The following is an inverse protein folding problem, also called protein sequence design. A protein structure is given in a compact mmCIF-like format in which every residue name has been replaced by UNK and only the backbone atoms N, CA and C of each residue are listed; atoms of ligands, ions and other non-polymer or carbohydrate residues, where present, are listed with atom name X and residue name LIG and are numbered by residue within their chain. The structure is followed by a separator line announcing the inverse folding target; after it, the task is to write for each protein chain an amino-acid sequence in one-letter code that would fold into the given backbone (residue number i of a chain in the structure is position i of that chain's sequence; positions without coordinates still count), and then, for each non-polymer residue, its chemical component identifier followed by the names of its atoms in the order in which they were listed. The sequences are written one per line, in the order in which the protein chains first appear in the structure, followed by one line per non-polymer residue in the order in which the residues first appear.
data_IF_299068177899
#
_entry.id   IF_299068177899
#
_cell.length_a   1.000
_cell.length_b   1.000
_cell.length_c   1.000
_cell.angle_alpha   90.00
_cell.angle_beta   90.00
_cell.angle_gamma   90.00
#
_symmetry.space_group_name_H-M   'P 1'
#
loop_
_entity.id
_entity.type
_entity.pdbx_description
1 polymer ?
#
# COMPACT_ATOMS: atom_id res chain seq x y z
N UNK A 1 17.57 -0.32 -19.99
CA UNK A 1 17.66 -0.61 -20.95
C UNK A 1 16.89 -2.30 -22.08
N UNK A 2 16.31 -1.24 -23.07
CA UNK A 2 15.08 -2.67 -23.59
C UNK A 2 15.26 -3.09 -24.96
N UNK A 3 15.64 -3.55 -25.82
CA UNK A 3 15.82 -3.81 -26.70
C UNK A 3 17.38 -2.47 -27.36
N UNK A 4 17.84 -2.16 -26.70
CA UNK A 4 19.45 -1.53 -26.80
C UNK A 4 18.85 0.74 -26.56
N UNK A 5 17.66 0.30 -26.41
CA UNK A 5 17.26 1.66 -26.21
C UNK A 5 16.53 1.83 -24.55
N UNK A 6 17.11 2.84 -23.98
CA UNK A 6 16.46 3.67 -22.39
C UNK A 6 14.90 3.21 -22.64
N UNK A 7 14.69 2.55 -21.43
CA UNK A 7 13.65 2.54 -20.91
C UNK A 7 13.09 2.93 -19.81
N UNK A 8 11.87 3.85 -19.12
CA UNK A 8 11.61 4.52 -18.43
C UNK A 8 10.80 3.26 -17.29
N UNK A 9 10.88 3.36 -16.04
CA UNK A 9 10.10 3.15 -15.34
C UNK A 9 8.33 2.78 -15.16
N UNK A 10 8.30 3.96 -15.88
CA UNK A 10 6.49 4.27 -16.02
C UNK A 10 6.07 3.33 -17.17
N UNK A 11 7.12 3.31 -18.48
CA UNK A 11 7.26 2.10 -19.40
C UNK A 11 7.04 1.05 -19.45
N UNK A 12 7.81 0.71 -17.78
CA UNK A 12 8.26 -0.62 -17.62
C UNK A 12 6.79 -1.32 -16.61
N UNK A 13 6.20 -0.54 -15.92
CA UNK A 13 5.29 -0.68 -15.64
C UNK A 13 3.61 -0.89 -16.64
N UNK A 14 3.84 0.19 -17.23
CA UNK A 14 2.97 0.13 -18.40
C UNK A 14 2.62 -1.19 -19.31
N UNK A 15 4.14 -1.41 -19.46
CA UNK A 15 4.07 -3.13 -20.02
C UNK A 15 3.89 -4.43 -19.52
N UNK A 16 3.72 -4.23 -18.03
CA UNK A 16 3.41 -5.31 -17.19
C UNK A 16 2.18 -5.08 -16.64
N UNK A 17 1.39 -3.87 -16.84
CA UNK A 17 -0.08 -3.86 -16.42
C UNK A 17 -0.76 -4.18 -17.35
N UNK A 18 -0.38 -4.11 -18.82
CA UNK A 18 -1.24 -3.49 -19.84
C UNK A 18 -1.00 -5.14 -20.84
N UNK A 19 0.13 -5.65 -21.50
CA UNK A 19 0.50 -5.93 -22.54
C UNK A 19 0.28 -7.39 -22.19
N UNK A 20 -0.14 -8.25 -23.26
CA UNK A 20 -0.72 -9.95 -23.16
C UNK A 20 1.03 -10.29 -23.65
N UNK A 21 1.83 -9.93 -24.27
CA UNK A 21 2.43 -10.95 -25.00
C UNK A 21 4.03 -11.20 -23.91
N UNK A 22 4.09 -11.99 -23.56
CA UNK A 22 4.66 -12.86 -22.39
C UNK A 22 6.53 -12.25 -22.90
N UNK A 23 7.20 -12.29 -24.19
CA UNK A 23 8.15 -11.68 -24.38
C UNK A 23 8.69 -10.36 -24.36
N UNK A 24 7.36 -9.53 -24.46
CA UNK A 24 7.66 -8.49 -23.97
C UNK A 24 7.66 -8.04 -22.39
N UNK A 25 6.78 -8.54 -21.40
CA UNK A 25 6.96 -8.98 -20.37
C UNK A 25 8.11 -9.11 -19.54
N UNK A 26 8.43 -10.33 -20.32
CA UNK A 26 9.89 -11.08 -19.51
C UNK A 26 11.10 -9.71 -20.00
N UNK A 27 11.24 -8.98 -21.14
CA UNK A 27 12.48 -8.10 -21.03
C UNK A 27 12.31 -6.98 -20.17
N UNK A 28 11.19 -6.44 -19.86
CA UNK A 28 10.23 -5.46 -19.19
C UNK A 28 10.98 -5.40 -18.15
N UNK A 29 10.43 -6.75 -17.82
CA UNK A 29 10.74 -7.33 -16.00
C UNK A 29 12.35 -7.41 -15.47
N UNK A 30 12.72 -8.20 -16.73
CA UNK A 30 14.59 -8.22 -16.74
C UNK A 30 15.07 -6.93 -16.68
N UNK A 31 14.75 -5.79 -17.45
CA UNK A 31 15.25 -4.93 -17.15
C UNK A 31 14.74 -3.76 -16.17
N UNK A 32 13.69 -3.94 -15.29
CA UNK A 32 13.72 -3.47 -14.12
C UNK A 32 14.56 -4.03 -13.10
N UNK A 33 15.00 -5.27 -13.11
CA UNK A 33 16.18 -6.25 -12.33
C UNK A 33 17.49 -5.59 -12.50
N UNK A 34 17.99 -5.25 -13.83
CA UNK A 34 19.46 -5.21 -13.83
C UNK A 34 20.08 -4.15 -12.62
N UNK A 35 19.51 -3.00 -12.59
CA UNK A 35 19.98 -2.20 -11.44
C UNK A 35 20.57 -2.72 -10.09
N UNK A 36 19.62 -3.93 -9.74
CA UNK A 36 20.09 -4.73 -8.45
C UNK A 36 21.59 -5.04 -8.23
N UNK A 37 21.96 -5.80 -9.73
CA UNK A 37 23.76 -6.02 -9.28
C UNK A 37 24.32 -4.50 -9.06
N UNK A 38 24.12 -3.32 -9.35
CA UNK A 38 25.18 -2.18 -9.38
C UNK A 38 24.94 -2.04 -7.90
N UNK A 39 23.43 -2.40 -7.53
CA UNK A 39 23.51 -2.27 -6.00
C UNK A 39 23.65 -3.14 -4.59
N UNK A 40 23.75 -4.08 -4.99
CA UNK A 40 24.20 -5.00 -4.12
C UNK A 40 25.32 -4.68 -3.70
N UNK A 41 26.07 -4.26 -3.64
CA UNK A 41 27.65 -3.73 -2.58
C UNK A 41 27.25 -2.55 -2.10
N UNK A 42 26.70 -1.63 -2.44
CA UNK A 42 25.79 -0.34 -1.95
C UNK A 42 25.16 -0.82 -0.82
N UNK A 43 24.02 -1.73 -0.95
CA UNK A 43 23.25 -2.54 -0.01
C UNK A 43 24.19 -3.10 1.11
N UNK A 44 25.04 -4.18 1.04
CA UNK A 44 26.12 -4.36 1.71
C UNK A 44 26.86 -3.54 2.65
N UNK A 45 27.36 -2.37 2.22
CA UNK A 45 27.39 -1.22 2.76
C UNK A 45 26.67 -0.54 3.83
N UNK A 46 25.50 -0.15 2.99
CA UNK A 46 24.29 0.28 3.81
C UNK A 46 24.09 -0.39 5.20
N UNK A 47 23.89 -1.87 4.99
CA UNK A 47 23.46 -3.28 6.06
C UNK A 47 24.43 -2.47 6.95
N UNK A 48 26.01 -2.67 7.13
CA UNK A 48 26.73 -2.64 7.73
C UNK A 48 26.96 -1.03 8.75
N UNK A 49 26.73 -0.16 7.73
CA UNK A 49 26.59 1.11 8.41
C UNK A 49 25.22 1.44 9.15
N UNK A 50 24.26 1.34 8.49
CA UNK A 50 22.91 1.16 9.49
C UNK A 50 22.67 0.69 10.98
N UNK A 51 23.53 -0.87 11.23
CA UNK A 51 23.43 -1.51 12.29
C UNK A 51 24.98 -1.35 12.97
N UNK A 52 25.97 -0.21 12.70
CA UNK A 52 26.58 0.18 13.16
C UNK A 52 26.88 1.70 14.03
N UNK A 53 25.50 2.09 13.29
CA UNK A 53 24.66 3.79 13.78
C UNK A 53 24.26 3.98 14.90
N UNK A 54 23.28 2.50 14.73
CA UNK A 54 22.15 2.12 16.25
C UNK A 54 22.98 1.59 17.65
N UNK A 55 24.01 0.68 17.22
CA UNK A 55 24.86 -0.11 18.45
C UNK A 55 25.28 1.09 19.15
N UNK A 56 25.74 2.21 18.69
CA UNK A 56 26.24 3.02 20.41
C UNK A 56 24.71 3.43 21.11
N UNK A 57 23.56 3.50 20.60
CA UNK A 57 22.26 3.84 20.89
C UNK A 57 21.98 2.81 21.58
N UNK A 58 22.67 1.74 22.15
CA UNK A 58 22.04 0.64 22.58
C UNK A 58 21.28 -0.27 22.22
N UNK A 59 20.88 -0.46 20.97
CA UNK A 59 19.99 -1.01 19.83
C UNK A 59 20.79 -2.28 19.56
N UNK A 60 20.22 -3.59 19.59
CA UNK A 60 20.77 -4.48 19.03
C UNK A 60 21.79 -4.52 17.18
N UNK A 61 20.73 -3.92 16.43
CA UNK A 61 20.87 -3.95 14.92
C UNK A 61 19.49 -2.71 14.81
N UNK A 62 19.98 -2.25 13.67
CA UNK A 62 18.88 -1.76 12.53
C UNK A 62 17.61 -2.03 12.69
N UNK A 63 17.45 -3.19 12.50
CA UNK A 63 15.77 -3.41 12.83
C UNK A 63 15.10 -3.31 13.73
N UNK A 64 16.06 -3.75 14.70
CA UNK A 64 15.63 -3.53 16.06
C UNK A 64 14.98 -2.09 16.70
N UNK A 65 16.00 -1.01 15.82
CA UNK A 65 15.80 0.43 16.45
C UNK A 65 14.71 1.06 15.34
N UNK A 66 13.59 0.53 14.49
CA UNK A 66 13.14 0.49 13.75
C UNK A 66 11.57 0.14 14.18
N UNK A 67 11.60 -1.05 14.99
CA UNK A 67 10.85 -1.75 15.50
C UNK A 67 10.09 -0.74 16.90
N UNK A 68 11.55 -0.13 17.25
CA UNK A 68 10.77 1.01 18.33
C UNK A 68 10.24 1.91 18.16
N UNK A 69 9.83 2.48 16.88
CA UNK A 69 9.30 3.40 16.82
C UNK A 69 7.80 2.75 16.87
N UNK A 70 7.28 1.58 17.15
CA UNK A 70 6.35 1.00 17.22
C UNK A 70 5.97 0.53 18.83
N UNK A 71 7.37 0.74 19.78
CA UNK A 71 7.31 0.73 20.91
C UNK A 71 7.18 -0.79 21.29
N UNK A 72 7.72 -1.68 20.26
CA UNK A 72 7.87 -3.19 19.88
C UNK A 72 9.44 -3.64 19.90
N UNK A 73 9.14 -5.03 20.28
CA UNK A 73 10.77 -5.56 20.03
C UNK A 73 10.60 -6.53 18.67
N UNK A 74 12.01 -7.05 18.10
CA UNK A 74 12.11 -7.91 17.08
C UNK A 74 10.91 -8.81 16.67
N UNK A 75 11.04 -9.47 17.87
CA UNK A 75 10.03 -10.48 18.38
C UNK A 75 8.55 -10.44 18.10
N UNK A 76 8.05 -9.22 18.88
CA UNK A 76 6.59 -8.71 18.94
C UNK A 76 6.45 -8.15 17.01
N UNK A 77 6.95 -7.87 16.51
CA UNK A 77 6.93 -6.75 15.22
C UNK A 77 6.60 -8.83 14.38
N UNK A 78 7.85 -9.09 14.46
CA UNK A 78 7.38 -10.49 13.69
C UNK A 78 6.40 -11.34 13.95
N UNK A 79 6.15 -11.31 15.21
CA UNK A 79 4.81 -12.25 15.67
C UNK A 79 3.66 -11.25 15.27
N UNK A 80 3.58 -10.15 15.02
CA UNK A 80 2.32 -9.04 14.93
C UNK A 80 2.31 -9.62 13.14
N UNK A 81 3.04 -9.49 12.76
CA UNK A 81 3.15 -9.44 10.95
C UNK A 81 2.90 -10.65 10.25
N UNK A 82 3.56 -12.12 11.14
CA UNK A 82 2.92 -13.40 10.85
C UNK A 82 1.22 -13.63 11.20
N UNK A 83 0.92 -13.14 12.39
CA UNK A 83 -0.38 -12.96 12.59
C UNK A 83 -0.78 -12.92 11.55
N UNK A 84 -0.79 -11.72 10.90
CA UNK A 84 -1.67 -10.70 9.82
C UNK A 84 -1.97 -11.97 8.15
N UNK A 85 -0.71 -12.43 8.58
CA UNK A 85 -0.36 -13.58 7.21
C UNK A 85 -1.46 -14.95 7.52
N UNK A 86 -1.03 -15.08 8.81
CA UNK A 86 -2.15 -16.45 8.90
C UNK A 86 -3.48 -16.03 8.89
N UNK A 87 -3.79 -15.03 9.43
CA UNK A 87 -5.38 -14.23 9.56
C UNK A 87 -5.67 -14.32 8.14
N UNK A 88 -4.99 -13.74 6.87
CA UNK A 88 -5.27 -13.43 5.46
C UNK A 88 -5.10 -15.23 4.52
N UNK A 89 -4.44 -15.58 5.17
CA UNK A 89 -3.94 -16.71 4.66
C UNK A 89 -5.04 -18.07 3.94
N UNK A 90 -6.04 -18.15 4.09
CA UNK A 90 -7.13 -19.05 3.75
C UNK A 90 -7.87 -18.22 2.45
N UNK A 91 -7.96 -16.78 2.48
CA UNK A 91 -8.43 -15.73 1.49
C UNK A 91 -6.80 -15.85 0.30
N UNK A 92 -6.14 -15.65 1.16
CA UNK A 92 -4.52 -15.50 -0.44
C UNK A 92 -4.83 -16.69 -0.98
N UNK A 93 -4.77 -17.96 -0.13
CA UNK A 93 -4.40 -19.00 -1.32
C UNK A 93 -5.58 -19.48 -2.09
N UNK A 94 -6.83 -18.89 -2.39
CA UNK A 94 -8.18 -18.66 -2.86
C UNK A 94 -7.77 -17.95 -4.07
N UNK A 95 -6.82 -16.79 -3.70
CA UNK A 95 -6.78 -15.46 -4.88
C UNK A 95 -5.32 -16.24 -5.53
N UNK A 96 -4.42 -16.54 -4.88
CA UNK A 96 -3.31 -17.21 -5.80
C UNK A 96 -3.73 -18.44 -6.57
N UNK A 97 -4.60 -19.10 -6.34
CA UNK A 97 -5.22 -19.89 -6.72
C UNK A 97 -5.65 -19.63 -8.56
N UNK A 98 -6.68 -18.71 -8.24
CA UNK A 98 -7.82 -17.72 -8.67
C UNK A 98 -6.37 -17.79 -10.06
N UNK A 99 -5.30 -17.01 -9.22
CA UNK A 99 -4.88 -16.00 -10.46
C UNK A 99 -3.75 -16.87 -11.57
N UNK A 100 -3.09 -18.09 -10.77
CA UNK A 100 -2.34 -18.92 -11.40
C UNK A 100 -3.54 -19.42 -13.15
N UNK A 101 -4.62 -19.77 -12.59
CA UNK A 101 -5.24 -20.22 -13.95
C UNK A 101 -5.76 -19.26 -15.27
N UNK A 102 -6.02 -18.08 -14.40
CA UNK A 102 -6.32 -17.09 -15.49
C UNK A 102 -5.35 -16.54 -15.87
N UNK A 103 -4.23 -16.41 -15.24
CA UNK A 103 -2.87 -15.82 -15.56
C UNK A 103 -2.26 -16.91 -16.94
N UNK A 104 -2.11 -18.28 -16.87
CA UNK A 104 -2.61 -19.41 -17.70
C UNK A 104 -3.30 -19.51 -18.84
N UNK A 105 -4.44 -19.14 -18.56
CA UNK A 105 -5.49 -18.77 -19.79
C UNK A 105 -5.06 -17.59 -20.45
N UNK A 106 -4.74 -16.64 -19.50
CA UNK A 106 -5.10 -15.40 -20.49
C UNK A 106 -3.48 -15.26 -21.32
N UNK A 107 -2.37 -15.85 -21.26
CA UNK A 107 -1.24 -16.58 -21.61
C UNK A 107 -1.04 -17.18 -22.28
N UNK A 108 -1.94 -18.13 -22.20
CA UNK A 108 -2.22 -19.60 -23.45
C UNK A 108 -1.24 -20.40 -23.24
N UNK A 109 -0.50 -20.49 -21.63
CA UNK A 109 0.43 -21.50 -21.10
C UNK A 109 0.01 -22.65 -19.93
N UNK A 110 1.05 -23.59 -20.06
CA UNK A 110 0.60 -24.47 -19.53
C UNK A 110 0.12 -23.73 -17.35
N UNK A 111 -0.41 -24.20 -16.36
CA UNK A 111 -0.66 -23.89 -15.42
C UNK A 111 0.39 -24.22 -14.40
N UNK A 112 1.37 -23.12 -14.08
CA UNK A 112 2.43 -23.43 -13.56
C UNK A 112 2.06 -23.55 -11.89
N UNK A 113 3.00 -24.35 -10.94
CA UNK A 113 2.79 -24.49 -9.75
C UNK A 113 3.46 -23.00 -8.75
N UNK A 114 4.43 -22.28 -8.85
CA UNK A 114 4.45 -20.86 -8.63
C UNK A 114 4.28 -19.90 -9.83
N UNK A 115 3.80 -18.65 -9.41
CA UNK A 115 3.51 -17.10 -10.63
C UNK A 115 5.13 -17.00 -11.04
N UNK A 116 5.07 -17.18 -12.39
CA UNK A 116 5.81 -16.43 -12.53
C UNK A 116 6.26 -14.87 -12.86
N UNK A 117 7.31 -14.39 -11.92
CA UNK A 117 7.30 -12.77 -12.04
C UNK A 117 6.55 -11.91 -12.68
N UNK A 118 7.40 -12.25 -14.02
CA UNK A 118 6.88 -11.45 -14.91
C UNK A 118 5.11 -11.53 -15.69
N UNK A 119 5.09 -12.30 -15.07
CA UNK A 119 3.06 -12.17 -15.67
C UNK A 119 2.30 -11.72 -15.08
N UNK A 120 2.46 -11.33 -13.54
CA UNK A 120 2.46 -10.55 -12.60
C UNK A 120 2.16 -8.91 -12.89
N UNK A 121 1.27 -7.95 -12.59
CA UNK A 121 1.20 -6.60 -13.48
C UNK A 121 1.87 -5.46 -12.73
N UNK A 122 2.59 -5.97 -11.51
CA UNK A 122 3.63 -5.06 -10.55
C UNK A 122 5.49 -5.96 -10.52
N UNK A 123 5.96 -5.36 -10.68
CA UNK A 123 7.41 -5.64 -10.86
C UNK A 123 7.93 -6.66 -9.59
N UNK A 124 7.05 -6.58 -8.59
CA UNK A 124 7.20 -7.10 -7.23
C UNK A 124 6.43 -8.40 -6.84
N UNK A 125 4.98 -7.95 -7.92
CA UNK A 125 4.04 -8.70 -7.10
C UNK A 125 3.29 -8.24 -5.90
N UNK A 126 3.70 -7.22 -5.67
CA UNK A 126 2.79 -6.69 -4.43
C UNK A 126 0.90 -6.38 -4.38
N UNK A 127 1.18 -5.94 -6.00
CA UNK A 127 -0.46 -5.64 -5.79
C UNK A 127 -0.84 -6.15 -7.46
N UNK A 128 -1.90 -6.84 -7.82
CA UNK A 128 -2.21 -7.64 -9.06
C UNK A 128 -3.59 -7.12 -9.34
N UNK A 129 -4.33 -6.09 -8.97
CA UNK A 129 -5.49 -5.25 -9.05
C UNK A 129 -5.54 -5.25 -10.54
N UNK A 130 -4.51 -4.99 -11.78
CA UNK A 130 -4.85 -4.87 -12.61
C UNK A 130 -5.28 -5.98 -14.02
N UNK A 131 -4.97 -7.39 -13.02
CA UNK A 131 -5.64 -8.29 -13.48
C UNK A 131 -7.03 -8.40 -14.10
N UNK A 132 -8.09 -7.31 -13.21
CA UNK A 132 -9.72 -7.40 -13.22
C UNK A 132 -9.83 -5.82 -13.81
N UNK A 133 -10.58 -5.64 -14.48
CA UNK A 133 -11.67 -4.63 -14.91
C UNK A 133 -12.67 -4.69 -14.70
N UNK A 134 -12.56 -3.77 -13.38
CA UNK A 134 -14.20 -2.66 -12.93
C UNK A 134 -15.16 -2.05 -13.63
N UNK A 135 -16.04 -2.46 -14.45
CA UNK A 135 -16.55 -1.85 -15.22
C UNK A 135 -17.46 -0.96 -14.31
N UNK A 136 -18.39 0.20 -15.33
CA UNK A 136 -18.79 0.96 -14.57
C UNK A 136 -18.68 2.17 -13.21
N UNK A 137 -17.07 1.70 -12.65
CA UNK A 137 -16.61 2.74 -11.83
C UNK A 137 -15.45 3.26 -12.48
N UNK A 138 -15.05 3.30 -13.71
CA UNK A 138 -14.09 4.09 -14.30
C UNK A 138 -14.91 6.04 -14.32
N UNK A 139 -14.27 6.50 -13.62
CA UNK A 139 -14.33 8.17 -13.95
C UNK A 139 -13.75 8.85 -14.40
N UNK A 140 -12.67 8.65 -15.39
CA UNK A 140 -11.66 9.10 -16.00
C UNK A 140 -12.35 10.23 -16.68
N UNK A 141 -13.78 10.23 -18.10
CA UNK A 141 -13.86 10.79 -18.29
C UNK A 141 -14.78 12.43 -17.95
N UNK A 142 -14.95 11.87 -16.34
CA UNK A 142 -15.86 13.29 -15.92
C UNK A 142 -14.90 14.04 -15.19
N UNK A 143 -13.68 12.99 -14.65
CA UNK A 143 -12.59 14.00 -13.96
C UNK A 143 -11.79 14.81 -14.68
N UNK A 144 -11.49 14.30 -16.33
CA UNK A 144 -10.62 15.03 -17.52
C UNK A 144 -11.51 16.11 -17.86
N UNK A 145 -12.70 15.72 -17.57
CA UNK A 145 -13.42 17.66 -17.85
C UNK A 145 -13.80 18.38 -16.74
N UNK A 146 -13.54 17.95 -15.46
CA UNK A 146 -13.66 18.69 -14.43
C UNK A 146 -12.14 19.38 -13.89
N UNK A 147 -10.93 18.75 -14.21
CA UNK A 147 -9.65 19.27 -14.12
C UNK A 147 -9.13 18.73 -13.05
N UNK A 148 -7.66 18.74 -12.86
CA UNK A 148 -7.02 18.45 -11.51
C UNK A 148 -7.17 19.30 -10.23
N UNK A 149 -7.12 20.84 -10.47
CA UNK A 149 -7.86 21.67 -9.86
C UNK A 149 -9.19 21.58 -9.23
N UNK A 150 -9.53 21.25 -9.58
CA UNK A 150 -11.62 20.57 -9.30
C UNK A 150 -10.93 19.25 -8.38
N UNK A 151 -10.30 18.43 -8.65
CA UNK A 151 -9.64 17.11 -7.64
C UNK A 151 -9.08 18.25 -6.38
N UNK A 152 -8.59 18.54 -6.41
CA UNK A 152 -7.49 18.66 -5.41
C UNK A 152 -8.56 19.77 -4.18
N UNK A 153 -9.63 20.58 -5.12
CA UNK A 153 -10.48 21.52 -3.79
C UNK A 153 -11.65 20.80 -3.62
N UNK A 154 -11.98 19.94 -4.47
CA UNK A 154 -12.99 18.77 -3.94
C UNK A 154 -12.94 17.94 -3.05
N UNK A 155 -11.59 17.15 -3.16
CA UNK A 155 -10.96 16.49 -1.89
C UNK A 155 -10.74 17.58 -0.50
N UNK A 156 -10.15 18.60 -0.63
CA UNK A 156 -10.40 19.34 0.87
C UNK A 156 -12.23 20.01 1.15
N UNK A 157 -13.01 20.21 0.42
CA UNK A 157 -14.65 20.29 0.63
C UNK A 157 -15.07 18.90 1.05
N UNK A 158 -14.72 17.49 0.29
CA UNK A 158 -14.83 16.74 1.45
C UNK A 158 -14.85 16.46 3.28
N UNK A 159 -13.01 16.60 3.48
CA UNK A 159 -12.73 16.96 4.52
C UNK A 159 -13.76 17.96 5.20
N UNK A 160 -13.20 19.22 5.00
CA UNK A 160 -14.65 20.42 5.13
C UNK A 160 -16.38 19.68 5.81
N UNK A 161 -16.44 18.98 4.95
CA UNK A 161 -17.78 18.46 5.02
C UNK A 161 -18.11 17.80 6.09
N UNK A 162 -17.04 17.03 6.81
CA UNK A 162 -17.20 15.34 7.70
C UNK A 162 -16.72 16.67 9.49
N UNK A 163 -16.36 17.81 8.29
CA UNK A 163 -16.07 19.16 10.17
C UNK A 163 -14.44 19.57 10.47
N UNK A 164 -13.41 19.06 9.39
CA UNK A 164 -12.30 19.74 9.56
C UNK A 164 -12.05 21.11 9.18
N UNK A 165 -11.23 21.94 9.65
CA UNK A 165 -11.12 23.02 8.86
C UNK A 165 -10.15 23.48 7.44
N UNK A 166 -10.52 24.62 6.95
CA UNK A 166 -9.46 25.10 5.36
C UNK A 166 -8.39 24.64 6.14
N UNK A 167 -8.02 24.26 4.87
CA UNK A 167 -6.53 24.32 4.72
C UNK A 167 -5.95 25.48 4.85
N UNK A 168 -4.81 26.05 4.98
CA UNK A 168 -4.64 27.46 5.19
C UNK A 168 -3.54 28.15 4.33
N UNK A 169 -3.97 28.98 3.27
CA UNK A 169 -3.34 29.94 2.09
C UNK A 169 -2.13 29.69 2.33
N UNK A 170 -1.33 29.45 3.07
CA UNK A 170 0.04 28.77 2.98
C UNK A 170 0.46 27.50 1.90
N UNK A 171 -0.55 26.56 2.28
CA UNK A 171 -0.89 25.31 1.58
C UNK A 171 -0.72 25.36 0.12
N UNK A 172 -1.43 26.19 -0.47
CA UNK A 172 -1.74 26.08 -1.47
C UNK A 172 -1.22 26.65 -2.27
N UNK A 173 -0.17 27.49 -1.39
CA UNK A 173 0.67 28.26 -2.47
C UNK A 173 2.27 27.88 -1.99
N UNK A 174 2.18 26.92 -1.29
CA UNK A 174 3.53 26.49 -0.63
C UNK A 174 3.87 24.79 -1.51
N UNK A 175 2.57 24.00 -1.58
CA UNK A 175 2.78 22.87 -2.16
C UNK A 175 2.71 22.73 -3.84
N UNK A 176 3.10 21.82 -4.35
CA UNK A 176 3.34 21.60 -5.88
C UNK A 176 2.10 20.11 -5.96
N UNK A 177 0.96 20.70 -6.43
CA UNK A 177 0.08 19.68 -7.11
C UNK A 177 0.09 19.04 -8.08
N UNK A 178 0.47 20.17 -9.25
CA UNK A 178 0.09 19.75 -10.41
C UNK A 178 1.51 19.25 -11.44
N UNK A 179 1.28 18.36 -12.22
CA UNK A 179 2.40 18.25 -12.93
C UNK A 179 3.48 19.52 -13.65
N UNK A 180 4.61 19.52 -13.84
CA UNK A 180 5.49 20.75 -14.36
C UNK A 180 5.59 20.25 -16.11
N UNK A 181 4.97 21.13 -16.62
CA UNK A 181 5.68 21.27 -18.12
C UNK A 181 6.96 20.57 -18.56
N UNK A 182 6.96 19.65 -19.93
CA UNK A 182 7.83 18.70 -20.59
C UNK A 182 9.13 19.44 -20.75
N UNK A 183 9.06 20.60 -20.90
CA UNK A 183 10.02 22.04 -20.95
C UNK A 183 10.62 22.37 -19.52
N UNK A 184 10.01 21.68 -18.74
CA UNK A 184 10.99 22.14 -17.42
C UNK A 184 12.07 21.69 -17.46
N UNK A 185 12.61 22.86 -17.05
CA UNK A 185 14.55 22.77 -16.49
C UNK A 185 14.59 22.00 -15.48
N UNK A 186 13.74 20.95 -14.60
CA UNK A 186 14.30 19.97 -13.73
C UNK A 186 12.95 18.83 -13.80
N UNK A 187 13.08 17.62 -12.81
CA UNK A 187 12.49 16.85 -12.87
C UNK A 187 11.81 16.87 -11.80
N UNK A 188 10.26 16.73 -11.81
CA UNK A 188 9.91 16.63 -10.11
C UNK A 188 9.21 15.30 -10.24
N UNK A 189 9.87 15.05 -9.04
CA UNK A 189 9.17 13.80 -8.36
C UNK A 189 7.76 13.52 -8.87
N UNK A 190 7.19 12.22 -8.97
CA UNK A 190 6.30 12.09 -9.36
C UNK A 190 5.70 11.21 -8.53
N UNK A 191 6.20 10.81 -7.40
CA UNK A 191 5.42 9.81 -6.74
C UNK A 191 4.98 11.09 -5.22
N UNK A 192 3.48 10.87 -5.20
CA UNK A 192 2.49 11.76 -4.08
C UNK A 192 3.10 11.39 -2.99
N UNK A 193 3.32 12.99 -1.29
CA UNK A 193 3.69 12.97 -0.68
C UNK A 193 3.20 14.12 -0.16
N UNK A 194 2.74 14.08 1.40
CA UNK A 194 2.96 15.16 2.21
C UNK A 194 4.08 15.34 3.41
N UNK A 195 4.09 16.64 3.83
CA UNK A 195 5.04 17.43 4.12
C UNK A 195 4.68 18.15 5.31
N UNK A 196 5.12 17.66 6.84
CA UNK A 196 5.20 18.35 7.93
C UNK A 196 6.65 19.05 8.14
N UNK A 197 6.84 20.02 7.63
CA UNK A 197 7.94 21.06 7.59
C UNK A 197 8.63 21.63 8.77
N UNK A 198 7.41 22.04 9.46
CA UNK A 198 8.39 22.82 11.28
C UNK A 198 7.53 22.06 11.99
N UNK A 199 6.67 20.62 12.23
CA UNK A 199 5.72 20.80 12.89
C UNK A 199 4.96 21.04 13.45
N UNK A 200 4.26 22.41 12.91
CA UNK A 200 3.61 23.46 13.33
C UNK A 200 2.28 23.81 12.32
N UNK A 201 2.76 24.76 11.38
CA UNK A 201 1.92 25.37 10.33
C UNK A 201 2.39 25.20 8.95
N UNK A 202 3.66 24.64 8.71
CA UNK A 202 3.99 24.82 7.22
C UNK A 202 3.93 23.49 6.76
N UNK A 203 2.44 23.15 6.48
CA UNK A 203 2.26 21.69 6.08
C UNK A 203 2.18 21.93 4.08
N UNK A 204 2.52 20.66 3.29
CA UNK A 204 2.75 20.99 2.00
C UNK A 204 2.24 19.70 1.34
N UNK A 205 1.79 19.65 0.32
CA UNK A 205 2.24 18.37 -0.77
C UNK A 205 2.61 18.22 -1.32
N UNK A 206 3.29 17.37 -2.62
CA UNK A 206 4.04 17.42 -3.30
C UNK A 206 2.89 16.17 -4.36
N UNK A 207 2.69 16.36 -5.45
CA UNK A 207 1.59 15.66 -5.91
C UNK A 207 1.87 16.06 -8.06
N UNK A 208 1.29 15.40 -8.16
CA UNK A 208 1.42 15.12 -9.93
C UNK A 208 0.08 14.65 -10.46
N UNK A 209 -1.40 15.80 -10.26
CA UNK A 209 -2.36 15.32 -10.17
C UNK A 209 -2.66 15.01 -11.43
N UNK A 210 -3.20 13.88 -11.59
CA UNK A 210 -3.47 13.78 -13.19
C UNK A 210 -4.90 13.20 -13.14
N UNK A 211 -5.99 13.62 -14.12
CA UNK A 211 -7.37 13.93 -14.10
C UNK A 211 -8.00 12.15 -14.39
N UNK A 212 -7.72 11.41 -13.15
CA UNK A 212 -8.41 9.87 -13.71
C UNK A 212 -8.83 9.11 -12.59
N UNK A 213 -9.26 8.13 -12.15
CA UNK A 213 -9.65 7.07 -11.26
C UNK A 213 -8.20 7.29 -10.02
N UNK A 214 -7.50 6.64 -10.35
CA UNK A 214 -6.52 5.98 -9.40
C UNK A 214 -6.16 7.44 -8.62
N UNK A 215 -5.91 8.59 -9.62
CA UNK A 215 -5.81 9.83 -8.96
C UNK A 215 -6.24 10.72 -7.82
N UNK A 216 -7.60 10.69 -8.15
CA UNK A 216 -8.67 10.64 -7.49
C UNK A 216 -8.19 10.23 -5.69
N UNK A 217 -8.26 8.86 -5.83
CA UNK A 217 -8.10 8.35 -4.12
C UNK A 217 -6.66 8.45 -4.04
N UNK A 218 -6.18 9.16 -4.83
CA UNK A 218 -4.17 9.30 -4.50
C UNK A 218 -4.40 10.54 -3.91
N UNK A 219 -5.64 11.93 -4.31
CA UNK A 219 -5.43 13.01 -3.76
C UNK A 219 -6.43 13.06 -2.03
N UNK A 220 -7.35 12.23 -1.97
CA UNK A 220 -7.60 12.05 -0.60
C UNK A 220 -7.04 11.21 -0.09
N UNK A 221 -6.03 10.33 -0.32
CA UNK A 221 -5.26 9.73 0.50
C UNK A 221 -4.15 10.98 0.97
N UNK A 222 -3.70 11.84 -0.11
CA UNK A 222 -2.67 12.73 0.67
C UNK A 222 -3.18 13.83 1.52
N UNK A 223 -4.20 13.94 1.18
CA UNK A 223 -5.35 14.98 2.13
C UNK A 223 -5.37 14.19 3.51
N UNK A 224 -5.62 13.06 3.45
CA UNK A 224 -5.69 12.40 4.61
C UNK A 224 -4.16 12.66 5.67
N UNK A 225 -2.80 12.25 5.13
CA UNK A 225 -1.76 12.73 5.44
C UNK A 225 -1.82 14.32 6.13
N UNK A 226 -2.46 15.29 5.47
CA UNK A 226 -2.15 16.72 5.34
C UNK A 226 -3.20 17.09 6.86
N UNK A 227 -4.34 16.52 6.48
CA UNK A 227 -5.61 16.60 8.12
C UNK A 227 -4.92 16.11 9.13
N UNK A 228 -4.15 14.36 8.99
CA UNK A 228 -3.73 14.44 10.08
C UNK A 228 -2.64 15.25 10.97
N UNK A 229 -1.72 15.83 10.16
CA UNK A 229 -0.72 16.62 10.85
C UNK A 229 -1.36 18.40 11.12
N UNK A 230 -3.10 18.67 10.75
CA UNK A 230 -3.01 19.77 10.98
C UNK A 230 -4.10 19.26 12.58
N UNK A 231 -4.56 17.96 12.48
CA UNK A 231 -4.76 17.80 13.72
C UNK A 231 -4.02 17.53 15.18
N UNK A 232 -2.66 17.71 15.04
CA UNK A 232 -2.08 17.01 16.34
C UNK A 232 -1.51 18.60 16.44
N UNK A 233 -1.02 19.44 15.55
CA UNK A 233 -0.26 20.46 15.18
C UNK A 233 -0.78 21.46 16.18
N UNK A 234 -1.12 21.55 17.53
CA UNK A 234 -1.95 22.15 18.01
C UNK A 234 -1.05 22.28 19.69
N UNK A 235 -1.03 23.56 20.70
CA UNK A 235 -0.66 23.55 22.08
C UNK A 235 -0.72 22.26 23.04
N UNK A 236 -1.77 21.63 23.18
CA UNK A 236 -1.94 20.44 23.72
C UNK A 236 -0.88 19.26 23.21
N UNK A 237 -0.01 19.56 21.85
CA UNK A 237 0.62 18.31 22.07
C UNK A 237 2.07 19.21 21.96
N UNK A 238 2.92 18.28 22.45
CA UNK A 238 4.50 18.84 22.37
C UNK A 238 4.66 18.99 21.59
N UNK A 239 5.87 18.85 20.36
CA UNK A 239 6.12 19.51 19.54
C UNK A 239 6.59 18.58 19.36
N UNK A 240 7.75 17.24 20.15
CA UNK A 240 8.16 15.92 19.21
C UNK A 240 7.28 15.13 20.02
N UNK A 241 6.08 15.12 20.10
CA UNK A 241 5.29 14.02 20.08
C UNK A 241 3.67 14.66 18.39
N UNK A 242 4.30 15.69 18.10
CA UNK A 242 3.12 16.05 16.81
C UNK A 242 3.93 15.20 15.85
N UNK A 243 3.39 14.03 15.45
CA UNK A 243 3.60 12.64 14.73
C UNK A 243 2.16 11.74 15.11
N UNK A 244 1.78 11.21 14.16
CA UNK A 244 0.90 9.97 14.01
C UNK A 244 1.32 9.04 15.52
N UNK A 245 0.31 8.50 15.78
CA UNK A 245 0.74 7.51 16.50
C UNK A 245 1.92 6.37 16.29
N UNK A 246 1.50 5.96 15.36
CA UNK A 246 2.75 5.64 14.38
C UNK A 246 2.58 5.17 12.86
N UNK A 247 3.77 5.28 12.45
CA UNK A 247 3.75 5.38 10.74
C UNK A 247 2.73 4.81 10.27
N UNK A 248 1.77 3.54 10.69
CA UNK A 248 1.35 2.62 10.17
C UNK A 248 0.06 3.47 10.18
N UNK A 249 -0.17 4.29 11.39
CA UNK A 249 -1.79 5.14 11.64
C UNK A 249 -2.35 6.12 10.22
N UNK A 250 -0.75 6.42 10.11
CA UNK A 250 -0.64 7.79 9.25
C UNK A 250 -1.12 7.38 7.60
N UNK A 251 -0.61 6.15 7.21
CA UNK A 251 -1.14 5.09 5.52
C UNK A 251 -2.27 4.74 5.97
N UNK A 252 -2.84 4.13 7.34
CA UNK A 252 -4.03 3.58 7.03
C UNK A 252 -5.52 4.64 7.15
N UNK A 253 -5.00 5.87 7.50
CA UNK A 253 -6.06 7.15 7.12
C UNK A 253 -5.99 7.47 5.71
N UNK A 254 -4.87 8.01 5.34
CA UNK A 254 -4.94 8.02 3.38
C UNK A 254 -5.71 7.16 2.90
N UNK A 255 -5.10 5.48 3.20
CA UNK A 255 -5.39 4.47 2.27
C UNK A 255 -7.04 4.46 2.70
N UNK A 256 -7.50 4.59 3.57
CA UNK A 256 -9.19 4.49 4.44
C UNK A 256 -10.09 5.44 3.66
N UNK A 257 -9.19 6.50 3.36
CA UNK A 257 -10.01 7.88 2.25
C UNK A 257 -9.99 7.71 1.01
N UNK A 258 -9.06 7.21 0.49
CA UNK A 258 -8.88 6.43 -0.82
C UNK A 258 -9.90 5.26 -1.19
N UNK A 259 -10.43 4.13 -0.14
CA UNK A 259 -11.29 2.98 -0.29
C UNK A 259 -12.49 3.96 -0.33
N UNK A 260 -13.01 4.85 0.81
CA UNK A 260 -14.00 5.49 0.99
C UNK A 260 -14.13 6.37 -0.06
N UNK A 261 -13.61 7.09 -0.71
CA UNK A 261 -13.80 7.76 -2.16
C UNK A 261 -14.11 7.13 -3.60
N UNK A 262 -13.99 5.95 -3.30
CA UNK A 262 -14.14 4.87 -4.72
C UNK A 262 -15.54 3.94 -4.11
N UNK A 263 -16.10 4.74 -3.23
CA UNK A 263 -17.30 3.54 -2.97
C UNK A 263 -18.89 4.22 -4.04
N UNK A 264 -19.39 3.30 -4.34
CA UNK A 264 -20.64 3.98 -5.16
C UNK A 264 -21.65 4.88 -4.44
N UNK A 265 -22.07 5.23 -3.27
CA UNK A 265 -22.90 5.83 -2.92
C UNK A 265 -21.99 7.33 -2.80
N UNK A 266 -20.86 6.93 -2.26
CA UNK A 266 -20.02 8.60 -2.18
C UNK A 266 -19.88 9.05 -3.50
N UNK A 267 -19.38 8.40 -4.98
CA UNK A 267 -19.75 8.92 -6.40
C UNK A 267 -20.36 9.18 -6.55
N UNK A 268 -22.02 8.82 -6.40
CA UNK A 268 -22.92 9.33 -6.48
C UNK A 268 -23.55 10.29 -6.05
N UNK A 269 -23.02 10.97 -4.85
CA UNK A 269 -23.13 11.82 -4.29
C UNK A 269 -22.48 13.12 -5.34
N UNK A 270 -21.25 12.43 -5.43
CA UNK A 270 -20.46 13.96 -5.82
C UNK A 270 -20.78 14.19 -7.73
N UNK A 271 -21.32 13.03 -7.92
CA UNK A 271 -22.20 13.34 -9.61
C UNK A 271 -20.62 12.83 -10.72
N UNK A 272 -20.00 12.25 -10.29
CA UNK A 272 -18.99 11.44 -10.84
C UNK A 272 -19.56 10.50 -11.49
N UNK A 273 -20.53 9.64 -10.76
CA UNK A 273 -21.76 8.51 -11.53
C UNK A 273 -23.10 8.92 -11.46
N UNK A 274 -23.39 7.96 -12.67
CA UNK A 274 -24.89 8.32 -12.46
C UNK A 274 -25.52 7.85 -11.54
N UNK A 275 -26.58 7.96 -10.81
CA UNK A 275 -27.62 7.09 -9.36
C UNK A 275 -27.64 5.99 -10.47
N UNK A 276 -27.43 4.78 -9.64
CA UNK A 276 -28.36 3.57 -10.64
C UNK A 276 -27.01 2.39 -11.18
N UNK A 277 -25.88 2.94 -11.62
CA UNK A 277 -24.98 2.38 -12.31
C UNK A 277 -24.68 1.17 -11.79
N UNK A 278 -24.89 0.12 -12.68
CA UNK A 278 -24.61 -1.13 -12.54
C UNK A 278 -23.46 -1.72 -12.47
N UNK A 279 -22.46 -2.07 -11.03
CA UNK A 279 -21.36 -2.67 -11.21
C UNK A 279 -21.61 -4.03 -10.97
N UNK A 280 -20.16 -4.91 -11.31
CA UNK A 280 -19.79 -6.21 -10.77
C UNK A 280 -19.00 -6.15 -9.30
N UNK A 281 -20.30 -6.58 -8.42
CA UNK A 281 -19.76 -5.76 -7.30
C UNK A 281 -18.43 -7.33 -6.34
N UNK A 282 -19.12 -8.66 -7.10
CA UNK A 282 -17.95 -9.38 -7.25
C UNK A 282 -16.77 -9.01 -7.61
N UNK A 283 -16.60 -8.83 -8.91
CA UNK A 283 -15.44 -8.01 -9.78
C UNK A 283 -15.06 -6.91 -8.96
N UNK A 284 -15.68 -6.16 -8.36
CA UNK A 284 -14.94 -4.90 -8.03
C UNK A 284 -14.29 -5.43 -6.38
N UNK A 285 -14.92 -6.21 -5.74
CA UNK A 285 -13.86 -6.75 -4.40
C UNK A 285 -13.22 -7.91 -4.57
N UNK A 286 -13.35 -8.84 -6.11
CA UNK A 286 -11.79 -9.32 -6.43
C UNK A 286 -10.50 -8.03 -6.28
N UNK A 287 -11.15 -7.32 -7.24
CA UNK A 287 -10.31 -6.19 -8.18
C UNK A 287 -9.62 -5.23 -6.50
N UNK A 288 -9.79 -5.39 -5.50
CA UNK A 288 -9.51 -4.59 -3.99
C UNK A 288 -8.91 -5.90 -3.16
N UNK A 289 -9.50 -7.20 -3.05
CA UNK A 289 -8.78 -8.45 -2.53
C UNK A 289 -7.08 -8.24 -3.37
N UNK A 290 -7.13 -8.14 -4.68
CA UNK A 290 -5.79 -8.61 -5.50
C UNK A 290 -4.85 -7.35 -5.23
N UNK A 291 -5.39 -6.03 -4.74
CA UNK A 291 -4.35 -5.02 -3.94
C UNK A 291 -4.14 -5.60 -2.26
N UNK A 292 -5.54 -5.22 -1.71
CA UNK A 292 -5.07 -5.41 0.09
C UNK A 292 -4.74 -6.49 0.63
N UNK A 293 -5.17 -7.59 0.39
CA UNK A 293 -5.03 -9.02 0.75
C UNK A 293 -3.82 -9.72 -0.18
N UNK A 294 -3.26 -9.36 -1.49
CA UNK A 294 -2.15 -9.81 -2.08
C UNK A 294 -1.24 -8.67 -1.08
N UNK A 295 -1.21 -7.84 -0.78
CA UNK A 295 -0.09 -6.89 -0.25
C UNK A 295 0.87 -7.55 1.65
N UNK A 296 -0.66 -8.19 2.08
CA UNK A 296 -0.35 -8.51 3.56
C UNK A 296 0.73 -9.69 3.38
N UNK A 297 0.96 -10.44 2.62
CA UNK A 297 2.18 -11.91 2.05
C UNK A 297 3.06 -11.35 1.50
N UNK A 298 3.07 -9.87 1.06
CA UNK A 298 4.36 -9.52 0.46
C UNK A 298 4.89 -8.56 1.51
N UNK A 299 4.57 -6.85 2.32
CA UNK A 299 4.70 -6.73 2.81
C UNK A 299 4.99 -7.94 4.20
N UNK A 300 4.47 -7.90 5.38
CA UNK A 300 4.28 -8.52 6.08
C UNK A 300 5.44 -10.06 6.47
N UNK A 301 5.64 -10.57 4.93
CA UNK A 301 6.68 -11.48 4.44
C UNK A 301 7.34 -11.68 3.64
N UNK A 302 6.98 -11.45 2.72
CA UNK A 302 8.87 -10.92 2.06
C UNK A 302 9.76 -9.94 2.47
N UNK A 303 9.14 -8.52 1.98
CA UNK A 303 9.54 -7.75 3.37
C UNK A 303 10.55 -7.54 3.83
N UNK A 304 9.36 -7.81 5.21
CA UNK A 304 9.73 -7.77 6.59
C UNK A 304 10.44 -8.98 6.78
N UNK A 305 10.36 -10.18 6.49
CA UNK A 305 11.25 -11.08 6.76
C UNK A 305 12.71 -10.47 6.36
N UNK A 306 12.93 -10.29 5.10
CA UNK A 306 14.14 -10.06 3.76
C UNK A 306 14.89 -9.22 5.02
N UNK A 307 14.42 -7.76 5.33
CA UNK A 307 14.84 -6.76 5.89
C UNK A 307 15.48 -7.10 7.58
N UNK A 308 14.59 -8.14 7.97
CA UNK A 308 14.98 -9.06 9.44
C UNK A 308 16.43 -9.45 9.08
N UNK A 309 16.12 -10.66 8.29
CA UNK A 309 17.21 -11.34 7.85
C UNK A 309 18.87 -10.39 7.60
N UNK A 310 18.30 -9.02 6.84
CA UNK A 310 19.20 -8.61 6.37
C UNK A 310 19.92 -7.92 7.40
N UNK A 311 19.36 -7.22 8.18
CA UNK A 311 19.80 -6.61 9.32
C UNK A 311 20.07 -7.09 11.07
N UNK A 312 18.92 -7.67 11.11
CA UNK A 312 19.34 -8.88 12.20
C UNK A 312 19.90 -10.18 12.15
N UNK A 313 20.28 -10.64 11.56
CA UNK A 313 20.56 -11.35 10.91
C UNK A 313 22.34 -11.39 10.28
N UNK A 314 22.60 -10.55 10.08
CA UNK A 314 23.50 -10.10 9.52
C UNK A 314 23.93 -10.78 8.17
N UNK A 315 22.57 -10.90 7.24
CA UNK A 315 22.44 -11.82 6.28
C UNK A 315 23.37 -11.58 5.15
N UNK A 316 24.48 -12.88 4.74
CA UNK A 316 26.14 -12.31 4.25
C UNK A 316 25.33 -11.94 2.49
N UNK A 317 26.08 -10.92 2.11
CA UNK A 317 26.15 -10.83 0.76
C UNK A 317 25.69 -11.68 -0.70
N UNK A 318 26.62 -12.38 -0.70
CA UNK A 318 26.12 -13.80 -0.99
C UNK A 318 25.00 -14.91 -0.94
N UNK A 319 24.03 -14.49 -0.16
CA UNK A 319 22.82 -15.05 -0.20
C UNK A 319 22.02 -14.07 -0.23
N UNK A 320 21.99 -13.12 -0.53
CA UNK A 320 20.94 -11.51 -0.90
C UNK A 320 19.66 -12.37 -1.82
N UNK A 321 20.26 -12.87 -3.03
CA UNK A 321 19.01 -13.05 -4.26
C UNK A 321 18.49 -14.56 -4.11
N UNK A 322 19.29 -15.59 -3.22
CA UNK A 322 18.71 -16.57 -2.89
C UNK A 322 17.16 -16.27 -1.57
N UNK A 323 17.92 -15.85 -0.60
CA UNK A 323 17.06 -15.06 0.28
C UNK A 323 15.35 -14.31 0.05
N UNK A 324 15.64 -13.82 -0.43
CA UNK A 324 14.94 -12.95 -1.07
C UNK A 324 13.56 -13.80 -2.13
N UNK A 325 14.14 -14.91 -3.30
CA UNK A 325 12.95 -15.37 -3.77
C UNK A 325 12.86 -16.33 -3.16
N UNK A 326 13.19 -17.07 -1.88
CA UNK A 326 13.22 -18.03 -1.18
C UNK A 326 11.70 -17.90 0.13
N UNK A 327 12.08 -16.08 -0.19
CA UNK A 327 10.47 -15.68 1.16
C UNK A 327 9.77 -15.40 -0.54
N UNK A 328 10.21 -14.67 -1.58
CA UNK A 328 8.83 -14.62 -2.36
C UNK A 328 7.94 -15.80 -2.77
N UNK A 329 8.66 -17.15 -2.60
CA UNK A 329 8.37 -18.68 -3.46
C UNK A 329 7.19 -18.51 -1.72
N UNK A 330 8.01 -18.29 -1.04
CA UNK A 330 7.29 -19.36 0.59
C UNK A 330 5.74 -18.19 0.93
N UNK A 331 5.88 -16.75 0.70
CA UNK A 331 5.11 -15.65 0.84
C UNK A 331 4.01 -15.50 0.00
N UNK A 332 4.53 -15.35 -1.46
CA UNK A 332 3.47 -15.12 -2.11
C UNK A 332 3.71 -16.07 -3.36
N UNK A 333 4.05 -16.98 -2.95
CA UNK A 333 3.61 -18.14 -3.95
C UNK A 333 4.56 -17.52 -5.55
N UNK A 334 5.41 -16.87 -5.38
CA UNK A 334 5.52 -16.45 -6.54
C UNK A 334 7.34 -16.68 -7.14
N UNK A 335 7.80 -17.00 -8.45
CA UNK A 335 8.95 -17.91 -8.85
C UNK A 335 9.33 -16.76 -9.79
N UNK A 336 10.73 -16.49 -9.65
CA UNK A 336 11.53 -15.64 -11.10
C UNK A 336 11.10 -16.61 -12.09
N UNK A 337 11.25 -16.06 -13.43
CA UNK A 337 10.98 -16.27 -14.82
C UNK A 337 12.13 -17.48 -15.04
N UNK A 338 13.51 -17.27 -14.07
CA UNK A 338 14.34 -18.12 -14.81
C UNK A 338 15.54 -18.04 -13.64
N UNK A 339 16.37 -19.07 -13.56
CA UNK A 339 17.47 -19.17 -12.11
C UNK A 339 17.87 -18.22 -11.90
N UNK A 340 17.68 -17.43 -10.96
CA UNK A 340 18.64 -15.85 -10.69
C UNK A 340 19.51 -16.61 -9.77
N UNK A 341 20.83 -16.48 -10.13
CA UNK A 341 21.96 -16.39 -9.12
C UNK A 341 22.33 -15.30 -8.30
N UNK A 342 23.54 -15.39 -7.42
CA UNK A 342 24.41 -14.13 -6.61
C UNK A 342 24.73 -12.99 -7.35
N UNK A 343 24.93 -13.37 -8.69
CA UNK A 343 25.06 -12.56 -9.36
C UNK A 343 23.90 -11.17 -9.51
N UNK A 344 23.40 -11.26 -9.15
CA UNK A 344 21.91 -10.64 -9.15
C UNK A 344 22.00 -9.88 -8.03
N UNK A 345 20.84 -9.03 -7.25
CA UNK A 345 20.21 -8.89 -6.30
C UNK A 345 18.85 -7.59 -6.22
N UNK A 346 17.83 -8.68 -7.13
CA UNK A 346 16.25 -8.19 -6.83
C UNK A 346 15.99 -7.64 -5.75
N UNK A 347 16.39 -8.04 -3.98
CA UNK A 347 15.90 -7.00 -3.44
C UNK A 347 16.04 -5.53 -3.08
N UNK A 348 17.41 -5.27 -4.05
CA UNK A 348 17.37 -3.63 -4.14
C UNK A 348 17.05 -2.69 -5.46
N UNK A 349 16.26 -3.69 -5.91
CA UNK A 349 15.32 -2.82 -6.83
C UNK A 349 13.98 -2.48 -6.32
N UNK A 350 13.99 -2.85 -4.98
CA UNK A 350 12.93 -2.33 -4.50
C UNK A 350 13.61 -0.84 -3.32
N UNK A 351 12.88 0.31 -3.64
CA UNK A 351 13.72 1.43 -3.37
C UNK A 351 13.72 2.10 -2.15
N UNK A 352 12.76 1.19 -1.06
CA UNK A 352 11.71 1.12 0.29
C UNK A 352 13.43 0.14 1.07
N UNK A 353 14.00 -0.24 0.39
CA UNK A 353 15.26 -1.30 0.76
C UNK A 353 16.57 -0.38 1.38
N UNK A 354 16.43 0.15 0.51
CA UNK A 354 17.68 1.28 0.06
C UNK A 354 17.63 2.19 0.84
N UNK A 355 16.45 3.02 0.66
CA UNK A 355 16.24 3.99 1.14
C UNK A 355 15.30 4.83 2.42
N UNK A 356 13.72 3.64 2.33
CA UNK A 356 13.34 3.35 4.01
C UNK A 356 13.51 2.21 4.37
N UNK A 357 14.54 1.96 5.11
CA UNK A 357 15.00 0.44 5.45
C UNK A 357 13.81 -0.07 6.91
N UNK A 358 13.47 -1.15 6.75
CA UNK A 358 12.84 -1.49 7.62
C UNK A 358 11.59 -1.15 7.90
N UNK A 359 10.72 -0.70 7.08
CA UNK A 359 9.82 0.22 6.66
C UNK A 359 8.19 -0.41 6.65
N UNK A 360 8.08 -1.50 5.62
CA UNK A 360 7.43 -2.01 4.88
C UNK A 360 6.53 -3.12 5.55
N UNK A 361 6.36 -3.09 6.95
CA UNK A 361 5.49 -3.75 7.97
C UNK A 361 4.70 -2.83 8.21
N UNK A 362 4.55 -1.30 7.94
CA UNK A 362 4.19 0.10 8.69
C UNK A 362 2.62 -0.25 7.71
N UNK A 363 2.91 -0.71 5.90
CA UNK A 363 1.91 -0.93 5.30
C UNK A 363 1.11 -2.00 5.38
N UNK A 364 1.65 -2.92 5.81
CA UNK A 364 0.88 -3.99 6.44
C UNK A 364 -0.09 -3.73 7.53
N UNK A 365 0.68 -3.29 8.06
CA UNK A 365 -0.35 -2.47 9.53
C UNK A 365 -1.30 -1.63 9.23
N UNK A 366 -0.69 -0.61 8.08
CA UNK A 366 -1.77 0.21 7.45
C UNK A 366 -3.44 0.20 6.78
N UNK A 367 -3.10 -1.33 6.00
CA UNK A 367 -4.17 -2.17 5.83
C UNK A 367 -4.73 -2.36 6.53
N UNK A 368 -4.08 -3.64 7.34
CA UNK A 368 -5.02 -3.28 8.45
C UNK A 368 -6.10 -2.53 9.56
N UNK A 369 -5.42 -2.31 9.97
CA UNK A 369 -5.96 -0.48 10.37
C UNK A 369 -6.92 0.40 9.83
N UNK A 370 -6.66 0.23 8.70
CA UNK A 370 -7.77 0.57 7.58
C UNK A 370 -9.09 -0.03 7.44
N UNK A 371 -9.00 -1.22 7.47
CA UNK A 371 -10.37 -2.32 7.61
C UNK A 371 -10.70 -2.53 9.30
N UNK A 372 -10.01 -2.27 9.85
CA UNK A 372 -10.70 -1.83 11.28
C UNK A 372 -11.83 -0.53 11.61
N UNK A 373 -10.88 0.50 10.87
CA UNK A 373 -11.65 1.67 11.09
C UNK A 373 -12.80 1.77 9.97
N UNK A 374 -12.46 1.09 9.00
CA UNK A 374 -13.37 1.51 7.97
C UNK A 374 -14.88 0.38 8.55
N UNK A 375 -14.23 -0.59 9.17
CA UNK A 375 -15.64 -1.67 9.74
C UNK A 375 -16.32 -0.74 10.74
N UNK A 376 -15.33 -0.17 11.32
CA UNK A 376 -15.96 0.47 13.31
C UNK A 376 -17.09 2.02 12.34
N UNK A 377 -15.97 2.51 11.58
CA UNK A 377 -16.73 3.93 10.71
C UNK A 377 -18.41 3.15 10.64
N UNK A 378 -18.54 2.34 9.62
CA UNK A 378 -19.46 1.88 8.76
C UNK A 378 -20.59 0.94 9.63
N UNK A 379 -20.29 0.72 10.64
CA UNK A 379 -21.12 -0.49 11.34
C UNK A 379 -21.60 0.34 12.86
N UNK A 380 -20.94 1.35 13.15
CA UNK A 380 -21.22 1.95 14.82
C UNK A 380 -21.36 3.27 14.51
N UNK A 381 -21.12 3.94 13.17
CA UNK A 381 -20.92 5.45 13.05
C UNK A 381 -22.64 5.60 11.57
N UNK A 382 -22.12 4.94 10.97
CA UNK A 382 -22.99 5.30 9.73
C UNK A 382 -24.11 4.54 9.70
N UNK A 383 -24.15 3.15 10.16
CA UNK A 383 -25.33 2.27 10.04
C UNK A 383 -25.09 1.45 8.59
N UNK A 384 -24.29 1.63 7.81
CA UNK A 384 -24.09 1.10 6.19
C UNK A 384 -23.76 -0.01 5.94
N UNK A 385 -23.51 -0.57 4.84
CA UNK A 385 -23.10 -1.76 4.16
C UNK A 385 -21.33 -1.52 4.05
N UNK A 386 -20.60 -1.60 4.84
CA UNK A 386 -19.02 -1.82 4.16
C UNK A 386 -18.59 -1.54 2.64
N UNK A 387 -19.45 -2.10 1.99
CA UNK A 387 -18.99 -1.95 0.27
C UNK A 387 -19.58 -1.13 0.00
N UNK A 388 -20.39 0.14 0.50
CA UNK A 388 -21.51 0.83 0.24
C UNK A 388 -21.19 2.10 1.16
N UNK A 389 -20.58 2.53 1.40
CA UNK A 389 -20.44 3.82 2.17
C UNK A 389 -20.07 4.91 1.71
N UNK A 390 -20.81 5.77 2.36
CA UNK A 390 -20.83 7.43 1.50
C UNK A 390 -20.74 8.12 3.44
N UNK A 391 -18.96 8.68 3.59
CA UNK A 391 -18.32 9.91 4.79
C UNK A 391 -19.02 11.08 4.52
N UNK A 392 -18.98 11.31 2.99
CA UNK A 392 -19.67 13.19 3.19
C UNK A 392 -21.01 13.89 3.76
N UNK A 393 -20.35 14.77 4.64
CA UNK A 393 -21.17 15.02 5.20
C UNK A 393 -21.49 15.06 6.75
N UNK A 394 -20.97 13.80 7.36
CA UNK A 394 -21.26 13.14 8.45
C UNK A 394 -20.41 13.14 9.47
N UNK A 395 -20.80 14.72 10.24
CA UNK A 395 -19.81 15.20 11.18
C UNK A 395 -19.38 14.13 12.17
N UNK A 396 -20.21 13.02 12.66
CA UNK A 396 -19.69 11.99 13.65
C UNK A 396 -18.55 11.47 13.32
N UNK A 397 -18.46 11.02 12.04
CA UNK A 397 -17.03 9.99 11.17
C UNK A 397 -15.89 11.39 11.70
N UNK A 398 -16.31 12.57 10.95
CA UNK A 398 -15.01 13.93 11.41
C UNK A 398 -14.23 13.68 12.81
N UNK A 399 -15.87 13.60 13.62
CA UNK A 399 -15.48 13.62 15.22
C UNK A 399 -14.42 12.41 15.40
N UNK A 400 -14.81 11.40 15.36
CA UNK A 400 -14.11 9.99 15.45
C UNK A 400 -12.99 10.43 14.70
N UNK A 401 -12.20 10.60 13.93
CA UNK A 401 -11.41 10.55 12.92
C UNK A 401 -10.79 11.65 13.97
N UNK A 402 -10.81 12.98 14.08
CA UNK A 402 -10.30 13.70 15.02
C UNK A 402 -10.23 13.16 16.11
N UNK A 403 -10.80 12.48 17.26
CA UNK A 403 -10.53 11.69 18.32
C UNK A 403 -9.30 10.77 18.41
N UNK A 404 -9.02 10.21 16.90
CA UNK A 404 -8.10 9.29 16.82
C UNK A 404 -6.70 10.43 16.52
N UNK A 405 -7.00 11.32 15.42
CA UNK A 405 -5.62 11.63 15.14
C UNK A 405 -4.92 12.95 16.05
N UNK A 406 -6.29 13.35 17.22
CA UNK A 406 -5.53 14.74 17.77
C UNK A 406 -4.62 14.20 19.09
N UNK A 407 -4.41 13.22 19.18
CA UNK A 407 -3.45 13.06 20.20
C UNK A 407 -1.78 12.74 19.83
N UNK A 408 -1.60 13.05 18.43
CA UNK A 408 -0.38 12.94 18.06
C UNK A 408 -0.31 11.46 18.50
N UNK A 409 1.40 11.32 18.63
CA UNK A 409 2.48 10.45 19.12
C UNK A 409 2.46 10.49 20.84
N UNK A 410 1.38 10.92 21.59
CA UNK A 410 1.42 11.22 22.86
C UNK A 410 0.16 9.71 23.75
N UNK A 411 -0.47 9.06 23.25
CA UNK A 411 -0.86 8.11 23.63
C UNK A 411 -0.13 6.54 22.79
N UNK A 412 0.03 5.63 23.40
CA UNK A 412 0.73 4.24 22.51
C UNK A 412 -0.40 3.91 21.65
N UNK A 413 -0.33 3.66 20.35
CA UNK A 413 -1.05 3.36 19.31
C UNK A 413 -1.74 2.22 19.55
N UNK A 414 -1.85 0.86 20.25
CA UNK A 414 -2.43 -0.13 20.71
C UNK A 414 -3.50 0.62 22.47
N UNK A 415 -3.46 1.13 22.88
CA UNK A 415 -4.53 2.19 24.04
C UNK A 415 -5.09 2.78 23.04
N UNK A 416 -4.84 3.72 21.99
CA UNK A 416 -5.46 4.59 21.32
C UNK A 416 -6.70 3.77 20.67
N UNK A 417 -6.04 2.67 20.08
CA UNK A 417 -7.14 1.95 19.31
C UNK A 417 -8.25 1.38 20.44
N UNK A 418 -7.31 0.27 21.69
CA UNK A 418 -8.47 0.28 22.58
C UNK A 418 -9.49 1.20 22.51
N UNK A 419 -9.01 2.53 23.20
CA UNK A 419 -10.05 3.77 23.56
C UNK A 419 -10.76 4.25 22.61
N UNK A 420 -10.22 3.68 21.20
CA UNK A 420 -11.17 4.34 19.96
C UNK A 420 -12.39 3.55 19.50
N UNK A 421 -11.95 2.29 19.20
CA UNK A 421 -12.97 1.03 18.66
C UNK A 421 -12.87 0.03 19.10
N UNK A 422 -12.54 -0.26 20.78
CA UNK A 422 -12.91 -1.12 21.68
C UNK A 422 -11.94 -2.85 21.52
N UNK A 423 -11.17 -2.27 20.11
CA UNK A 423 -10.20 -3.69 19.78
C UNK A 423 -8.82 -3.34 19.55
N UNK A 424 -8.06 -4.87 19.66
CA UNK A 424 -6.64 -5.12 19.57
C UNK A 424 -6.74 -4.63 17.86
N UNK A 425 -5.80 -4.76 17.58
CA UNK A 425 -4.93 -4.98 16.10
C UNK A 425 -5.15 -6.26 15.37
N UNK A 426 -5.90 -6.51 14.35
CA UNK A 426 -6.07 -7.83 14.12
C UNK A 426 -6.46 -7.67 12.06
N UNK A 427 -6.43 -8.56 11.50
CA UNK A 427 -6.53 -8.55 10.15
C UNK A 427 -7.80 -8.93 9.63
N UNK A 428 -8.57 -9.72 10.96
CA UNK A 428 -10.14 -10.20 10.68
C UNK A 428 -11.31 -9.30 10.43
N UNK A 429 -11.28 -7.81 10.95
CA UNK A 429 -11.73 -7.18 9.67
C UNK A 429 -11.93 -6.81 8.41
N UNK A 430 -10.78 -6.53 8.22
CA UNK A 430 -10.40 -6.98 6.52
C UNK A 430 -11.11 -8.19 6.05
N UNK A 431 -10.55 -9.62 6.24
CA UNK A 431 -10.66 -10.97 6.04
C UNK A 431 -12.38 -10.99 6.06
N UNK A 432 -13.29 -10.65 7.44
CA UNK A 432 -14.55 -10.07 7.15
C UNK A 432 -15.05 -8.87 6.11
N UNK A 433 -14.54 -8.52 5.60
CA UNK A 433 -14.74 -7.40 4.44
C UNK A 433 -15.18 -8.19 2.82
N UNK A 434 -13.76 -9.09 2.93
CA UNK A 434 -13.84 -9.93 2.30
C UNK A 434 -14.20 -11.40 1.96
N UNK A 435 -14.87 -11.63 3.01
CA UNK A 435 -15.95 -12.99 3.03
C UNK A 435 -16.64 -13.12 2.08
N UNK A 436 -17.75 -12.30 1.24
CA UNK A 436 -18.56 -12.34 0.14
C UNK A 436 -17.97 -12.64 -0.94
N UNK A 437 -16.27 -12.78 -1.18
CA UNK A 437 -15.28 -12.85 -2.29
C UNK A 437 -15.02 -14.50 -2.32
N UNK A 438 -15.04 -15.31 -0.47
CA UNK A 438 -14.59 -16.36 -0.28
C UNK A 438 -15.39 -17.42 -0.90
N UNK A 439 -16.63 -17.25 -1.14
CA UNK A 439 -17.47 -18.16 -1.59
C UNK A 439 -17.34 -18.30 -2.89
N UNK A 440 -17.04 -17.05 -3.82
CA UNK A 440 -16.69 -17.19 -4.97
C UNK A 440 -15.62 -17.73 -5.49
N UNK A 441 -14.56 -17.20 -5.11
CA UNK A 441 -13.51 -18.14 -5.19
C UNK A 441 -13.23 -19.52 -5.00
N UNK A 442 -13.84 -20.04 -3.81
CA UNK A 442 -13.75 -21.39 -3.54
C UNK A 442 -14.83 -22.35 -4.87
N UNK A 443 -15.98 -21.54 -5.29
CA UNK A 443 -16.98 -21.96 -6.28
C UNK A 443 -16.01 -21.98 -8.02
N UNK A 444 -14.89 -21.32 -8.38
CA UNK A 444 -14.45 -21.28 -9.26
C UNK A 444 -12.93 -22.08 -9.16
N UNK A 445 -12.48 -22.04 -7.66
CA UNK A 445 -10.66 -22.71 -8.37
C UNK A 445 -11.75 -24.31 -7.85
N UNK A 446 -12.90 -25.05 -7.66
CA UNK A 446 -13.37 -25.91 -7.19
C UNK A 446 -12.77 -27.19 -8.53
N UNK A 447 -11.73 -28.30 -8.18
CA UNK A 447 -11.15 -29.00 -9.21
C UNK A 447 -10.03 -28.45 -9.40
N UNK A 448 -9.29 -27.08 -9.39
CA UNK A 448 -8.10 -26.69 -9.37
C UNK A 448 -7.53 -27.08 -8.59
N UNK A 449 -5.85 -27.67 -8.45
CA UNK A 449 -4.59 -27.90 -8.26
C UNK A 449 -4.30 -26.59 -7.30
N UNK A 450 -4.68 -26.29 -5.81
CA UNK A 450 -3.58 -26.03 -4.82
C UNK A 450 -2.46 -25.73 -4.81
N UNK A 451 -1.20 -25.42 -4.62
CA UNK A 451 0.36 -25.27 -4.73
C UNK A 451 0.75 -24.96 -3.68
N UNK A 452 0.07 -23.57 -2.69
CA UNK A 452 0.05 -23.20 -1.47
C UNK A 452 -0.43 -24.18 -0.45
N UNK A 453 0.31 -24.38 0.44
CA UNK A 453 0.11 -25.09 1.82
C UNK A 453 -1.50 -24.46 2.34
N UNK A 454 -2.36 -25.68 3.14
CA UNK A 454 -3.58 -25.31 3.70
C UNK A 454 -2.89 -24.23 5.03
N UNK A 455 -1.64 -24.30 5.57
CA UNK A 455 -1.19 -23.22 6.54
C UNK A 455 0.29 -23.23 6.13
N UNK A 456 0.09 -21.78 6.46
CA UNK A 456 1.74 -21.29 6.58
C UNK A 456 2.43 -21.40 7.27
N UNK A 457 3.62 -21.81 7.33
CA UNK A 457 4.91 -22.39 8.66
C UNK A 457 5.86 -21.47 8.60
N UNK A 458 6.09 -20.61 9.47
CA UNK A 458 7.20 -19.63 10.29
C UNK A 458 8.66 -20.23 10.51
#
# INVERSE_FOLDING_TARGET
MMNGKPITTGDIDDILSKSIDLNQRLKAWESSKEVGKTLKAGLDSLQQLRNASVTPLDYKDFFDYKTHEYGMTEDEMLKLTRQFITEVWPLYRELHTWARYELAAKYKQPVPDYIPAHWLPNRWGQDWAALVDVKGLNIDSVLKVRGPEWMAHEGEKFYESIGFDSLPASFWKNSSLYPVPADSPFTKNNHASAWHLDLDKDIRSLQSITPNTEYWGTVLHELGHVFYFTSYSKPSVPVILRNGANPGYHEAFGSMMGLASLQKPFLENLKLIQPGVQTNDTLKLLNEALNYIVHIPWGSGTMTEFEYALYAKKLPQDQYNKTWWDLAKKYQGIEPPSSRGEEYCDAATKTHIDTDPAYYYSYSIANVLLFQFHKYISDSILHQDPHATNYWGNKEVGNFLKKVMSPGASIDWRELLRQTIHSDLSAKPMVDYFEPLMAYLKRINNGRKYTLAEKIEF
#
